data_IF_267541272636
#
_entry.id   IF_267541272636
#
_cell.length_a   1.000
_cell.length_b   1.000
_cell.length_c   1.000
_cell.angle_alpha   90.00
_cell.angle_beta   90.00
_cell.angle_gamma   90.00
#
_symmetry.space_group_name_H-M   'P 1'
#
loop_
_entity.id
_entity.type
_entity.pdbx_description
1 polymer ?
#
# COMPACT_ATOMS: atom_id res chain seq x y z
N UNK A 1 -60.91 17.57 -43.66
CA UNK A 1 -60.91 15.62 -44.39
C UNK A 1 -59.29 14.92 -45.00
N UNK A 2 -58.75 13.76 -44.59
CA UNK A 2 -57.70 12.96 -44.96
C UNK A 2 -57.68 12.17 -44.04
N UNK A 3 -58.85 10.87 -44.07
CA UNK A 3 -58.66 9.68 -43.05
C UNK A 3 -57.44 8.93 -43.48
N UNK A 4 -56.61 8.93 -42.54
CA UNK A 4 -55.09 7.87 -42.60
C UNK A 4 -55.56 7.12 -41.89
N UNK A 5 -56.50 5.75 -42.11
CA UNK A 5 -56.16 4.72 -41.32
C UNK A 5 -55.14 4.14 -41.91
N UNK A 6 -54.27 3.93 -41.23
CA UNK A 6 -52.85 3.21 -40.51
C UNK A 6 -53.01 1.76 -39.71
N UNK A 7 -54.34 1.05 -40.36
CA UNK A 7 -54.40 -0.07 -39.84
C UNK A 7 -53.08 -1.30 -39.67
N UNK A 8 -51.72 -0.44 -39.41
CA UNK A 8 -50.83 -0.97 -39.13
C UNK A 8 -50.26 -1.83 -37.91
N UNK A 9 -50.27 -3.15 -38.31
CA UNK A 9 -50.24 -4.21 -37.14
C UNK A 9 -49.12 -3.76 -35.95
N UNK A 10 -49.87 -3.23 -34.78
CA UNK A 10 -49.20 -2.87 -33.60
C UNK A 10 -48.62 -3.61 -33.26
N UNK A 11 -46.84 -4.01 -32.79
CA UNK A 11 -46.34 -5.04 -32.55
C UNK A 11 -46.68 -4.43 -30.70
N UNK A 12 -46.66 -5.51 -29.66
CA UNK A 12 -46.01 -5.93 -28.53
C UNK A 12 -44.57 -5.07 -28.10
N UNK A 13 -43.73 -5.63 -28.85
CA UNK A 13 -42.24 -5.10 -28.67
C UNK A 13 -42.50 -3.52 -28.84
N UNK A 14 -42.41 -3.24 -29.80
CA UNK A 14 -43.10 -1.75 -30.03
C UNK A 14 -43.37 -1.16 -29.67
N UNK A 15 -44.72 -1.17 -28.52
CA UNK A 15 -45.06 -0.47 -27.52
C UNK A 15 -44.33 -0.96 -26.13
N UNK A 16 -43.56 -1.32 -26.25
CA UNK A 16 -43.00 -2.05 -24.41
C UNK A 16 -41.33 -1.22 -24.44
N UNK A 17 -40.78 -1.03 -25.74
CA UNK A 17 -39.11 -1.18 -25.99
C UNK A 17 -39.23 0.11 -26.81
N UNK A 18 -38.21 0.99 -26.05
CA UNK A 18 -38.13 2.70 -26.12
C UNK A 18 -36.39 2.18 -26.81
N UNK A 19 -36.49 2.07 -28.21
CA UNK A 19 -34.87 1.64 -29.12
C UNK A 19 -34.34 0.92 -27.96
N UNK A 20 -33.22 0.88 -29.01
CA UNK A 20 -31.81 -0.18 -28.46
C UNK A 20 -31.25 -0.44 -27.18
N UNK A 21 -31.87 0.84 -26.43
CA UNK A 21 -30.91 0.76 -25.07
C UNK A 21 -31.75 1.11 -23.93
N UNK A 22 -33.23 0.04 -24.01
CA UNK A 22 -34.08 -0.23 -22.88
C UNK A 22 -34.29 -1.39 -22.10
N UNK A 23 -33.82 -1.57 -21.50
CA UNK A 23 -33.63 -2.98 -20.74
C UNK A 23 -34.68 -3.06 -19.83
N UNK A 24 -35.60 -1.97 -19.58
CA UNK A 24 -36.75 -2.23 -18.92
C UNK A 24 -37.76 -2.97 -19.73
N UNK A 25 -37.56 -2.33 -21.07
CA UNK A 25 -38.70 -2.63 -22.05
C UNK A 25 -38.26 -4.19 -22.36
N UNK A 26 -37.16 -4.65 -22.88
CA UNK A 26 -36.81 -5.99 -23.06
C UNK A 26 -36.96 -7.00 -21.75
N UNK A 27 -36.80 -6.86 -20.91
CA UNK A 27 -37.43 -7.33 -19.83
C UNK A 27 -39.01 -8.00 -19.77
N UNK A 28 -39.65 -6.62 -20.05
CA UNK A 28 -41.00 -6.20 -20.01
C UNK A 28 -41.78 -7.14 -21.08
N UNK A 29 -40.67 -7.08 -22.50
CA UNK A 29 -41.40 -8.01 -23.12
C UNK A 29 -41.07 -9.58 -23.53
N UNK A 30 -39.85 -9.43 -22.02
CA UNK A 30 -40.09 -11.25 -21.71
C UNK A 30 -40.99 -11.71 -21.14
N UNK A 31 -41.64 -10.55 -20.13
CA UNK A 31 -42.78 -10.91 -18.97
C UNK A 31 -44.27 -11.10 -19.97
N UNK A 32 -44.39 -9.83 -21.12
CA UNK A 32 -45.28 -10.21 -21.96
C UNK A 32 -45.49 -11.66 -22.48
N UNK A 33 -44.18 -12.41 -23.26
CA UNK A 33 -44.00 -13.49 -23.75
C UNK A 33 -44.32 -14.39 -22.54
N UNK A 34 -44.33 -15.01 -21.43
CA UNK A 34 -44.16 -15.52 -20.47
C UNK A 34 -45.73 -15.67 -20.00
N UNK A 35 -46.10 -14.46 -19.83
CA UNK A 35 -47.80 -14.71 -19.51
C UNK A 35 -48.19 -15.19 -20.83
N UNK A 36 -48.14 -14.66 -21.84
CA UNK A 36 -48.90 -15.36 -23.18
C UNK A 36 -48.75 -17.12 -22.95
N UNK A 37 -47.47 -17.50 -22.89
CA UNK A 37 -47.35 -18.94 -22.72
C UNK A 37 -47.99 -19.74 -21.49
N UNK A 38 -48.15 -19.06 -20.59
CA UNK A 38 -48.67 -19.37 -19.53
C UNK A 38 -50.19 -19.49 -19.61
N UNK A 39 -50.51 -18.58 -20.30
CA UNK A 39 -52.30 -18.53 -20.85
C UNK A 39 -52.81 -20.20 -21.61
N UNK A 40 -51.44 -20.15 -22.97
CA UNK A 40 -51.57 -21.49 -23.27
C UNK A 40 -51.21 -22.54 -23.01
N UNK A 41 -50.52 -22.55 -21.89
CA UNK A 41 -50.53 -24.08 -20.67
C UNK A 41 -51.18 -24.51 -20.06
N UNK A 42 -52.08 -23.38 -19.28
CA UNK A 42 -53.06 -23.18 -18.38
C UNK A 42 -54.36 -23.86 -19.54
N UNK A 43 -54.57 -23.41 -20.53
CA UNK A 43 -55.75 -23.92 -21.85
C UNK A 43 -55.79 -25.18 -22.01
N UNK A 44 -54.75 -25.83 -22.32
CA UNK A 44 -54.54 -27.61 -22.45
C UNK A 44 -54.12 -27.94 -21.12
N UNK A 45 -53.98 -27.89 -20.25
CA UNK A 45 -54.15 -28.70 -19.38
C UNK A 45 -55.58 -28.51 -19.10
N UNK A 46 -56.35 -27.31 -18.80
CA UNK A 46 -57.60 -27.44 -18.60
C UNK A 46 -58.82 -28.13 -19.66
N UNK A 47 -57.74 -28.75 -21.01
CA UNK A 47 -58.31 -29.61 -22.08
C UNK A 47 -59.15 -29.10 -23.24
N UNK A 48 -58.25 -27.49 -23.39
CA UNK A 48 -58.80 -26.75 -24.78
C UNK A 48 -58.27 -27.71 -25.79
N UNK A 49 -59.48 -27.23 -27.15
CA UNK A 49 -58.55 -27.58 -28.11
C UNK A 49 -57.70 -26.19 -28.53
N UNK A 50 -56.84 -26.54 -29.19
CA UNK A 50 -55.59 -26.04 -29.79
C UNK A 50 -56.26 -25.04 -30.56
N UNK A 51 -57.64 -24.98 -31.52
CA UNK A 51 -58.12 -24.21 -32.01
C UNK A 51 -58.81 -22.60 -31.26
N UNK A 52 -59.15 -23.14 -30.10
CA UNK A 52 -59.48 -22.17 -29.35
C UNK A 52 -58.33 -21.89 -28.31
N UNK A 53 -57.20 -22.20 -28.15
CA UNK A 53 -55.97 -22.12 -27.22
C UNK A 53 -55.29 -20.52 -28.55
N UNK A 54 -55.24 -21.08 -29.71
CA UNK A 54 -54.98 -20.11 -30.79
C UNK A 54 -55.54 -18.81 -30.61
N UNK A 55 -57.00 -18.68 -30.78
CA UNK A 55 -57.57 -17.89 -30.48
C UNK A 55 -57.57 -16.80 -29.33
N UNK A 56 -57.44 -17.59 -28.38
CA UNK A 56 -57.06 -16.66 -27.02
C UNK A 56 -56.09 -16.20 -26.47
N UNK A 57 -55.37 -16.53 -27.33
CA UNK A 57 -53.71 -16.20 -27.15
C UNK A 57 -53.93 -15.34 -28.65
N UNK A 58 -54.50 -14.84 -29.34
CA UNK A 58 -54.40 -13.53 -30.50
C UNK A 58 -55.28 -12.73 -29.45
N UNK A 59 -56.65 -13.00 -28.50
CA UNK A 59 -57.03 -12.41 -27.69
C UNK A 59 -56.04 -11.42 -26.98
N UNK A 60 -55.51 -12.44 -26.35
CA UNK A 60 -54.19 -11.97 -25.38
C UNK A 60 -53.26 -10.48 -25.81
N UNK A 61 -52.85 -11.02 -26.97
CA UNK A 61 -51.63 -10.19 -28.06
C UNK A 61 -53.06 -8.88 -27.89
N UNK A 62 -54.34 -8.43 -28.78
CA UNK A 62 -54.85 -7.33 -28.89
C UNK A 62 -54.82 -6.70 -27.47
N UNK A 63 -55.87 -7.23 -26.82
CA UNK A 63 -55.81 -7.02 -25.13
C UNK A 63 -53.94 -6.07 -24.77
N UNK A 64 -53.22 -7.15 -25.16
CA UNK A 64 -51.92 -6.26 -24.47
C UNK A 64 -52.00 -5.03 -25.04
N UNK A 65 -51.92 -4.89 -26.44
CA UNK A 65 -52.06 -3.49 -27.47
C UNK A 65 -52.99 -2.24 -27.38
N UNK A 66 -53.92 -2.68 -26.87
CA UNK A 66 -54.85 -2.05 -26.26
C UNK A 66 -54.98 -1.18 -24.97
N UNK A 67 -54.60 -2.19 -24.27
CA UNK A 67 -54.40 -1.39 -22.54
C UNK A 67 -53.41 -1.20 -22.42
N UNK A 68 -53.47 0.20 -21.76
CA UNK A 68 -52.13 0.83 -21.68
C UNK A 68 -51.70 0.10 -19.96
N UNK A 69 -52.90 -0.27 -19.41
CA UNK A 69 -52.56 -0.68 -18.06
C UNK A 69 -51.43 -2.05 -17.66
N UNK A 70 -52.12 -2.72 -19.26
CA UNK A 70 -51.75 -3.85 -18.82
C UNK A 70 -50.00 -3.38 -19.53
N UNK A 71 -49.78 -3.45 -20.19
CA UNK A 71 -48.20 -2.18 -20.54
C UNK A 71 -47.65 -2.17 -19.74
N UNK A 72 -48.45 -1.08 -18.73
CA UNK A 72 -47.65 -0.53 -17.68
C UNK A 72 -46.97 -1.68 -16.75
N UNK A 73 -48.33 -2.58 -16.53
CA UNK A 73 -48.29 -3.88 -15.32
C UNK A 73 -46.65 -4.99 -15.80
N UNK A 74 -46.63 -4.69 -17.16
CA UNK A 74 -45.50 -5.63 -17.72
C UNK A 74 -43.98 -4.63 -17.50
N UNK A 75 -43.98 -3.53 -17.90
CA UNK A 75 -43.32 -2.74 -17.75
C UNK A 75 -42.76 -2.43 -15.93
N UNK A 76 -43.54 -2.33 -14.92
CA UNK A 76 -43.33 -2.78 -13.56
C UNK A 76 -43.12 -3.72 -13.16
N UNK A 77 -43.19 -4.89 -13.70
CA UNK A 77 -42.87 -5.94 -13.16
C UNK A 77 -41.39 -6.25 -13.38
N UNK A 78 -41.03 -6.14 -14.76
CA UNK A 78 -39.69 -5.17 -15.43
C UNK A 78 -38.78 -4.80 -14.34
N UNK A 79 -39.51 -3.04 -14.05
CA UNK A 79 -38.43 -2.53 -12.88
C UNK A 79 -38.63 -3.13 -11.79
N UNK A 80 -39.08 -3.87 -10.91
CA UNK A 80 -39.27 -4.61 -10.28
C UNK A 80 -38.22 -5.99 -9.92
N UNK A 81 -37.86 -6.46 -11.03
CA UNK A 81 -37.30 -7.65 -11.34
C UNK A 81 -35.54 -7.41 -11.43
N UNK A 82 -35.94 -6.13 -12.02
CA UNK A 82 -34.58 -5.51 -12.18
C UNK A 82 -33.91 -4.59 -11.02
N UNK A 83 -34.79 -3.89 -10.05
CA UNK A 83 -34.08 -3.41 -9.25
C UNK A 83 -33.60 -4.75 -8.21
N UNK A 84 -34.57 -5.70 -8.06
CA UNK A 84 -34.21 -6.84 -7.28
C UNK A 84 -32.70 -7.74 -7.63
N UNK A 85 -32.53 -7.83 -8.58
CA UNK A 85 -30.76 -8.17 -9.44
C UNK A 85 -30.11 -7.30 -9.09
N UNK A 86 -29.89 -6.29 -9.20
CA UNK A 86 -29.21 -5.12 -9.13
C UNK A 86 -29.30 -4.71 -7.73
N UNK A 87 -30.25 -4.79 -6.82
CA UNK A 87 -30.12 -4.97 -5.26
C UNK A 87 -29.16 -6.11 -4.88
N UNK A 88 -28.88 -7.35 -5.27
CA UNK A 88 -28.78 -8.68 -4.99
C UNK A 88 -27.22 -8.31 -5.45
N UNK A 89 -26.69 -8.15 -6.67
CA UNK A 89 -25.33 -7.80 -7.33
C UNK A 89 -25.07 -6.69 -6.32
N UNK A 90 -25.29 -5.66 -5.81
CA UNK A 90 -24.55 -4.95 -5.16
C UNK A 90 -24.30 -5.06 -4.09
N UNK A 91 -25.13 -6.15 -3.39
CA UNK A 91 -24.73 -6.92 -2.01
C UNK A 91 -23.70 -7.58 -1.88
N UNK A 92 -23.76 -8.72 -2.85
CA UNK A 92 -22.82 -9.53 -2.97
C UNK A 92 -21.41 -8.91 -3.32
N UNK A 93 -21.65 -7.57 -4.05
CA UNK A 93 -20.26 -7.12 -4.13
C UNK A 93 -19.47 -6.28 -2.66
N UNK A 94 -20.68 -5.55 -1.94
CA UNK A 94 -20.37 -4.89 -0.90
C UNK A 94 -19.98 -6.32 0.51
N UNK A 95 -20.82 -7.13 0.17
CA UNK A 95 -20.02 -8.47 1.03
C UNK A 95 -18.80 -9.11 0.88
N UNK A 96 -18.30 -9.11 -0.63
CA UNK A 96 -16.68 -9.80 -1.67
C UNK A 96 -15.69 -8.21 -1.06
N UNK A 97 -16.16 -6.81 -0.79
CA UNK A 97 -15.22 -6.29 -0.49
C UNK A 97 -14.83 -6.28 1.02
N UNK A 98 -15.89 -6.32 1.88
CA UNK A 98 -15.83 -6.49 3.06
C UNK A 98 -14.76 -7.50 3.72
N UNK A 99 -15.17 -8.76 3.09
CA UNK A 99 -14.19 -9.67 3.17
C UNK A 99 -12.97 -9.72 3.03
N UNK A 100 -12.45 -9.00 1.94
CA UNK A 100 -10.95 -8.72 1.36
C UNK A 100 -10.77 -7.80 2.03
N UNK A 101 -10.97 -6.99 2.35
CA UNK A 101 -10.73 -5.42 3.52
C UNK A 101 -10.43 -6.16 4.25
N UNK A 102 -11.22 -6.94 6.01
CA UNK A 102 -10.82 -7.94 6.89
C UNK A 102 -9.58 -8.80 6.26
N UNK A 103 -9.87 -9.51 5.64
CA UNK A 103 -8.56 -10.36 4.73
C UNK A 103 -7.15 -9.33 5.03
N UNK A 104 -6.91 -8.70 4.62
CA UNK A 104 -6.16 -7.83 3.89
C UNK A 104 -5.76 -6.95 5.53
N UNK A 105 -6.81 -6.78 6.04
CA UNK A 105 -6.36 -5.52 7.81
C UNK A 105 -6.14 -6.91 8.35
N UNK A 106 -6.59 -8.38 8.38
CA UNK A 106 -5.65 -8.97 9.34
C UNK A 106 -3.77 -9.49 8.84
N UNK A 107 -3.54 -9.44 7.49
CA UNK A 107 -2.37 -9.72 6.94
C UNK A 107 -1.43 -8.56 7.27
N UNK A 108 -1.90 -6.99 7.50
CA UNK A 108 -1.44 -6.05 7.60
C UNK A 108 -0.65 -6.16 9.10
N UNK A 109 -2.03 -6.44 10.32
CA UNK A 109 -1.89 -6.81 11.80
C UNK A 109 -0.78 -7.58 12.08
N UNK A 110 -0.70 -8.77 11.22
CA UNK A 110 0.10 -10.51 11.39
C UNK A 110 1.77 -9.52 10.94
N UNK A 111 1.53 -9.05 9.87
CA UNK A 111 3.25 -8.05 9.06
C UNK A 111 3.64 -7.11 10.75
N UNK A 112 2.59 -6.42 10.62
CA UNK A 112 3.52 -5.45 11.94
C UNK A 112 3.68 -5.49 13.02
N UNK A 113 3.06 -6.65 13.45
CA UNK A 113 3.39 -7.68 14.62
C UNK A 113 3.99 -8.41 14.64
N UNK A 114 4.79 -8.79 13.29
CA UNK A 114 5.60 -9.46 13.05
C UNK A 114 7.31 -8.43 12.64
N UNK A 115 7.06 -7.46 12.07
CA UNK A 115 8.04 -6.21 11.96
C UNK A 115 8.55 -5.73 13.23
N UNK A 116 7.62 -5.51 14.45
CA UNK A 116 7.50 -5.00 15.47
C UNK A 116 8.41 -6.31 16.46
N UNK A 117 8.12 -7.21 16.45
CA UNK A 117 9.04 -8.74 17.33
C UNK A 117 10.44 -8.36 17.02
N UNK A 118 10.61 -8.72 15.27
CA UNK A 118 11.59 -8.11 14.70
C UNK A 118 12.63 -7.12 15.40
N UNK A 119 11.97 -6.11 15.06
CA UNK A 119 12.76 -4.65 15.49
C UNK A 119 13.17 -5.20 16.76
N UNK A 120 12.30 -5.73 17.69
CA UNK A 120 12.81 -5.51 19.30
C UNK A 120 14.17 -6.36 19.27
N UNK A 121 13.72 -7.78 18.77
CA UNK A 121 15.26 -8.78 18.64
C UNK A 121 16.40 -7.70 18.12
N UNK A 122 16.39 -7.25 17.13
CA UNK A 122 17.45 -6.76 16.80
C UNK A 122 17.73 -5.90 17.32
N UNK A 123 17.09 -4.80 18.05
CA UNK A 123 17.87 -4.03 19.27
C UNK A 123 18.00 -4.64 20.42
N UNK A 124 17.95 -5.57 20.91
CA UNK A 124 17.92 -7.16 21.76
C UNK A 124 19.24 -7.27 21.42
N UNK A 125 19.46 -7.65 20.05
CA UNK A 125 21.02 -8.01 19.74
C UNK A 125 21.52 -6.86 19.30
N UNK A 126 21.91 -6.03 19.01
CA UNK A 126 22.61 -4.71 18.82
C UNK A 126 23.26 -4.29 20.16
N UNK A 127 21.87 -4.37 21.18
CA UNK A 127 22.60 -4.12 22.54
C UNK A 127 23.20 -4.48 23.33
N UNK A 128 23.08 -6.00 23.21
CA UNK A 128 24.03 -6.97 23.49
C UNK A 128 25.50 -7.07 22.89
N UNK A 129 25.60 -6.98 21.60
CA UNK A 129 26.56 -6.64 20.85
C UNK A 129 27.69 -5.63 21.68
N UNK A 130 26.90 -4.67 21.82
CA UNK A 130 27.39 -3.35 22.15
C UNK A 130 27.53 -3.64 23.78
N UNK A 131 27.27 -4.62 24.48
CA UNK A 131 27.85 -4.62 25.89
C UNK A 131 28.89 -5.47 26.05
N UNK A 132 29.00 -6.73 24.78
CA UNK A 132 29.89 -7.66 24.71
C UNK A 132 31.08 -6.70 24.13
N UNK A 133 31.36 -5.65 23.42
CA UNK A 133 32.40 -4.95 22.70
C UNK A 133 32.72 -4.60 23.86
N UNK A 134 31.63 -3.62 24.77
CA UNK A 134 31.88 -2.89 25.77
C UNK A 134 33.04 -3.36 26.86
N UNK A 135 32.65 -4.65 26.85
CA UNK A 135 33.15 -5.39 28.04
C UNK A 135 34.96 -6.05 27.37
N UNK A 136 34.76 -5.92 26.20
CA UNK A 136 35.65 -6.36 25.75
C UNK A 136 36.99 -5.44 25.43
N UNK A 137 36.58 -3.99 25.21
CA UNK A 137 36.98 -2.80 25.79
C UNK A 137 38.14 -2.92 26.30
N UNK A 138 39.24 -3.12 26.62
CA UNK A 138 40.46 -3.00 27.45
C UNK A 138 40.27 -1.35 27.30
N UNK A 139 40.15 -0.71 28.20
CA UNK A 139 40.90 0.59 28.37
C UNK A 139 42.47 0.81 27.93
N UNK A 140 42.59 1.48 26.98
CA UNK A 140 44.02 2.08 26.70
C UNK A 140 44.65 2.58 27.70
N UNK A 141 45.41 1.73 28.52
CA UNK A 141 46.66 2.51 29.39
C UNK A 141 47.20 3.57 29.11
N UNK A 142 47.25 4.31 30.18
CA UNK A 142 48.03 6.06 30.03
C UNK A 142 49.06 5.58 28.97
N UNK A 143 49.77 4.68 29.51
CA UNK A 143 51.23 4.59 28.43
C UNK A 143 51.19 4.20 26.67
N UNK A 144 49.88 3.24 26.74
CA UNK A 144 49.37 3.52 25.36
C UNK A 144 49.20 4.32 24.61
N UNK A 145 47.97 5.13 25.19
CA UNK A 145 47.46 6.56 24.70
C UNK A 145 48.50 7.37 24.13
N UNK A 146 49.64 7.42 25.36
CA UNK A 146 51.31 8.41 25.00
C UNK A 146 51.99 7.82 23.92
N UNK A 147 51.78 6.70 24.10
CA UNK A 147 52.89 5.85 22.65
C UNK A 147 52.10 5.84 21.40
N UNK A 148 50.60 6.17 21.13
CA UNK A 148 49.86 5.95 20.21
C UNK A 148 49.94 7.33 19.53
N UNK A 149 49.76 8.55 20.94
CA UNK A 149 49.87 9.89 20.56
C UNK A 149 51.04 10.38 19.92
N UNK A 150 52.21 9.77 20.22
CA UNK A 150 53.61 9.76 20.08
C UNK A 150 53.70 9.63 18.56
N UNK A 151 53.08 8.20 18.24
CA UNK A 151 53.19 7.70 16.90
C UNK A 151 52.54 8.40 15.75
N UNK A 152 50.87 8.67 16.15
CA UNK A 152 50.05 9.04 15.11
C UNK A 152 50.17 10.55 15.44
N UNK A 153 50.85 11.42 15.73
CA UNK A 153 50.73 13.35 16.11
C UNK A 153 51.75 14.07 16.27
N UNK A 154 53.19 13.96 16.43
CA UNK A 154 53.98 14.54 16.97
C UNK A 154 53.91 16.36 16.53
N UNK A 155 53.22 16.80 17.04
CA UNK A 155 54.05 18.68 16.66
C UNK A 155 55.08 18.39 16.78
N UNK A 156 56.09 19.02 15.58
CA UNK A 156 57.36 18.82 15.39
C UNK A 156 58.31 19.85 16.54
N UNK A 157 57.72 20.38 17.40
CA UNK A 157 58.25 20.97 18.74
C UNK A 157 58.47 19.89 19.79
N UNK A 158 57.20 19.33 20.07
CA UNK A 158 57.68 18.11 21.17
C UNK A 158 58.96 16.92 20.69
N UNK A 159 58.51 16.82 19.37
CA UNK A 159 59.72 15.67 19.03
C UNK A 159 61.20 16.01 18.98
N UNK A 160 61.38 17.66 18.84
CA UNK A 160 62.77 18.43 18.77
C UNK A 160 62.93 18.83 20.96
N UNK A 161 62.03 18.82 21.38
CA UNK A 161 61.95 18.82 22.89
C UNK A 161 62.79 17.72 23.34
N UNK A 162 62.09 16.07 23.41
CA UNK A 162 62.15 14.91 23.50
C UNK A 162 63.78 14.98 22.99
N UNK A 163 64.08 14.99 21.61
CA UNK A 163 65.43 14.86 20.89
C UNK A 163 66.59 15.44 21.58
N UNK A 164 65.95 16.74 22.50
CA UNK A 164 67.24 17.55 23.07
C UNK A 164 66.80 17.11 24.34
N UNK A 165 66.30 16.25 25.09
CA UNK A 165 66.26 15.76 26.37
C UNK A 165 67.40 14.69 26.28
N UNK A 166 67.23 13.66 24.97
CA UNK A 166 67.53 12.23 25.03
C UNK A 166 69.10 12.76 25.16
N UNK A 167 69.53 13.49 23.60
CA UNK A 167 70.24 13.45 23.21
C UNK A 167 71.87 14.88 24.30
N UNK A 168 71.29 15.90 24.67
CA UNK A 168 71.32 16.18 25.93
C UNK A 168 71.66 15.63 27.19
N UNK A 169 70.61 14.51 28.06
CA UNK A 169 70.96 13.70 29.27
C UNK A 169 72.03 12.90 28.25
N UNK A 170 72.45 12.03 27.11
CA UNK A 170 73.27 11.54 26.72
C UNK A 170 74.76 12.27 26.61
N UNK A 171 74.36 13.05 26.23
CA UNK A 171 76.01 13.96 26.31
C UNK A 171 76.71 14.70 27.31
N UNK A 172 75.84 14.71 28.60
CA UNK A 172 75.57 15.19 29.84
C UNK A 172 75.99 13.68 30.90
N UNK A 173 76.02 12.49 30.04
CA UNK A 173 76.33 11.28 30.80
C UNK A 173 77.77 10.69 30.29
N UNK A 174 77.96 11.10 29.23
CA UNK A 174 79.06 10.49 28.23
C UNK A 174 80.35 11.83 28.67
N UNK A 175 80.08 13.42 28.87
CA UNK A 175 81.45 14.19 28.75
C UNK A 175 82.07 14.59 30.06
N UNK A 176 83.04 14.74 30.31
CA UNK A 176 83.77 15.51 31.26
C UNK A 176 82.96 16.70 31.86
N UNK A 177 83.72 16.70 32.97
CA UNK A 177 83.07 18.14 33.95
C UNK A 177 83.21 19.10 33.36
N UNK A 178 84.29 19.60 33.29
CA UNK A 178 85.09 20.92 32.65
C UNK A 178 84.26 21.37 31.03
N UNK A 179 83.68 20.26 30.44
CA UNK A 179 82.89 20.80 29.02
C UNK A 179 81.55 20.64 29.47
N UNK A 180 81.29 20.65 30.37
CA UNK A 180 79.77 20.78 31.03
C UNK A 180 79.67 22.20 31.66
N UNK A 181 80.65 22.85 31.98
CA UNK A 181 80.48 23.91 32.73
C UNK A 181 80.47 24.80 31.74
N UNK A 182 81.64 24.75 30.37
CA UNK A 182 81.80 25.36 29.64
C UNK A 182 80.45 25.95 28.33
N UNK A 183 79.75 24.72 28.21
CA UNK A 183 78.35 24.10 27.45
C UNK A 183 77.94 25.04 27.97
N UNK A 184 77.53 25.04 29.45
CA UNK A 184 76.53 25.63 30.42
C UNK A 184 76.21 27.29 29.90
N UNK A 185 78.12 27.88 30.35
CA UNK A 185 77.71 29.33 29.69
C UNK A 185 77.61 29.49 28.80
N UNK A 186 78.05 29.42 27.67
CA UNK A 186 77.87 29.33 26.32
C UNK A 186 76.08 29.26 25.82
N UNK A 187 74.74 28.24 26.77
CA UNK A 187 74.09 28.59 26.37
C UNK A 187 73.53 29.58 27.53
N UNK A 188 73.81 29.98 28.42
CA UNK A 188 73.76 30.78 29.11
C UNK A 188 73.76 32.19 28.96
N UNK A 189 74.45 32.65 28.05
CA UNK A 189 75.47 33.75 27.04
C UNK A 189 74.29 34.19 25.95
N UNK A 190 74.37 32.90 25.35
CA UNK A 190 73.25 32.52 24.50
C UNK A 190 71.49 33.17 24.52
N UNK A 191 71.11 32.64 25.73
CA UNK A 191 69.98 32.85 26.11
C UNK A 191 69.66 34.59 26.57
N UNK A 192 70.73 34.74 27.42
CA UNK A 192 70.78 35.93 27.57
C UNK A 192 70.78 37.16 26.68
N UNK A 193 71.75 37.06 25.55
CA UNK A 193 71.35 37.77 24.23
C UNK A 193 70.29 37.74 23.33
N UNK A 194 69.22 36.66 23.75
CA UNK A 194 68.14 36.73 22.89
C UNK A 194 67.08 37.35 23.87
N UNK A 195 67.27 37.24 25.31
CA UNK A 195 66.36 37.98 26.40
C UNK A 195 67.01 39.72 25.94
N UNK A 196 68.09 39.93 26.16
CA UNK A 196 68.36 41.34 25.75
C UNK A 196 67.86 42.02 24.47
N UNK A 197 67.18 41.86 23.57
CA UNK A 197 66.56 42.22 22.39
C UNK A 197 65.20 42.54 22.69
#
# INVERSE_FOLDING_TARGET
MASNKNNKKRWVFECLVEGDNDPVGFIAYSFYKKSKHELAVRLREDGETEAVIQDRVKMHHENAVRSQETLDSYKKSATVFLSEVTDRIAEEVRNEFKREHEQSKREWERKTAALEKEKSRALTQATNQLKAAAKEYKKPSAASRFGSWLLNGFSELAASLILVLVVGGFFWWTTSDEMKEEALRTLVDAVVAVLSK
#
